data_IF_959716693129
#
_entry.id   IF_959716693129
#
_cell.length_a   1.000
_cell.length_b   1.000
_cell.length_c   1.000
_cell.angle_alpha   90.00
_cell.angle_beta   90.00
_cell.angle_gamma   90.00
#
_symmetry.space_group_name_H-M   'P 1'
#
loop_
_entity.id
_entity.type
_entity.pdbx_description
1 polymer ?
#
# COMPACT_ATOMS: atom_id res chain seq x y z
N UNK A 1 33.60 -13.27 13.04
CA UNK A 1 32.38 -14.13 13.45
C UNK A 1 32.20 -14.49 14.49
N UNK A 2 33.06 -14.64 15.83
CA UNK A 2 32.48 -15.07 16.78
C UNK A 2 32.07 -13.72 17.63
N UNK A 3 33.10 -12.72 17.63
CA UNK A 3 32.13 -11.03 18.18
C UNK A 3 31.22 -11.08 18.00
N UNK A 4 30.28 -11.50 16.71
CA UNK A 4 28.78 -11.28 15.85
C UNK A 4 28.16 -12.19 16.72
N UNK A 5 28.59 -13.71 17.02
CA UNK A 5 27.93 -14.57 17.77
C UNK A 5 27.41 -13.96 19.14
N UNK A 6 28.49 -13.79 19.89
CA UNK A 6 28.56 -13.19 21.38
C UNK A 6 27.29 -11.91 21.78
N UNK A 7 27.01 -11.39 20.83
CA UNK A 7 26.14 -10.06 20.94
C UNK A 7 26.94 -8.77 21.77
N UNK A 8 28.02 -8.93 21.93
CA UNK A 8 29.26 -7.99 22.65
C UNK A 8 29.30 -6.55 22.01
N UNK A 9 28.41 -5.75 22.12
CA UNK A 9 28.45 -4.29 21.53
C UNK A 9 29.76 -3.54 21.46
N UNK A 10 30.16 -3.83 22.83
CA UNK A 10 31.29 -2.83 23.42
C UNK A 10 32.71 -3.74 23.07
N UNK A 11 32.45 -5.06 22.66
CA UNK A 11 33.89 -5.38 22.62
C UNK A 11 33.92 -5.48 20.62
N UNK A 12 32.89 -5.03 20.07
CA UNK A 12 33.50 -4.74 18.19
C UNK A 12 33.48 -3.16 18.60
N UNK A 13 33.26 -2.27 19.43
CA UNK A 13 33.57 -0.70 19.63
C UNK A 13 35.12 -0.93 19.69
N UNK A 14 35.71 -1.71 20.84
CA UNK A 14 36.93 -1.77 21.57
C UNK A 14 38.17 -2.79 20.10
N UNK A 15 37.84 -3.37 19.39
CA UNK A 15 38.69 -3.86 19.12
C UNK A 15 38.73 -4.95 17.59
N UNK A 16 38.42 -4.00 16.99
CA UNK A 16 38.37 -3.89 15.24
C UNK A 16 39.88 -3.53 14.22
N UNK A 17 40.74 -5.03 14.81
CA UNK A 17 41.42 -4.33 13.80
C UNK A 17 40.87 -4.83 12.01
N UNK A 18 39.77 -4.65 11.80
CA UNK A 18 39.25 -5.48 10.80
C UNK A 18 38.79 -3.73 9.76
N UNK A 19 39.67 -3.82 8.62
CA UNK A 19 39.50 -2.70 8.11
C UNK A 19 38.31 -2.28 7.51
N UNK A 20 37.05 -3.22 7.23
CA UNK A 20 35.99 -3.27 6.59
C UNK A 20 35.17 -2.53 7.84
N UNK A 21 35.24 -2.67 9.17
CA UNK A 21 34.61 -2.66 10.30
C UNK A 21 34.82 -1.08 10.53
N UNK A 22 35.89 -0.72 10.50
CA UNK A 22 37.00 0.91 10.67
C UNK A 22 36.24 1.65 9.83
N UNK A 23 36.26 0.92 8.45
CA UNK A 23 35.71 2.15 7.46
C UNK A 23 34.25 2.45 7.59
N UNK A 24 33.39 1.42 8.13
CA UNK A 24 31.88 1.55 8.12
C UNK A 24 31.78 2.35 9.36
N UNK A 25 32.00 2.20 10.30
CA UNK A 25 31.81 2.62 11.71
C UNK A 25 32.22 4.62 11.13
N UNK A 26 33.57 4.98 10.49
CA UNK A 26 34.87 6.09 10.09
C UNK A 26 33.22 6.76 9.19
N UNK A 27 32.74 6.30 8.26
CA UNK A 27 31.56 6.36 7.16
C UNK A 27 30.40 6.90 7.96
N UNK A 28 30.25 6.08 9.10
CA UNK A 28 28.63 6.48 9.58
C UNK A 28 28.98 7.40 10.61
N UNK A 29 29.92 7.64 11.08
CA UNK A 29 30.40 8.54 12.23
C UNK A 29 30.65 10.26 11.37
N UNK A 30 30.94 10.23 10.18
CA UNK A 30 31.13 11.23 9.81
C UNK A 30 29.91 11.87 8.89
N UNK A 31 29.14 10.93 8.64
CA UNK A 31 27.75 10.97 8.02
C UNK A 31 26.93 11.36 9.09
N UNK A 32 26.92 11.17 10.41
CA UNK A 32 25.71 11.58 11.66
C UNK A 32 26.13 12.74 11.94
N UNK A 33 27.28 12.84 12.01
CA UNK A 33 27.93 14.61 12.50
C UNK A 33 27.96 15.26 11.45
N UNK A 34 28.70 15.02 10.07
CA UNK A 34 28.98 16.55 9.31
C UNK A 34 27.97 16.62 8.28
N UNK A 35 26.89 15.68 8.37
CA UNK A 35 26.04 15.38 7.06
C UNK A 35 24.48 15.28 7.49
N UNK A 36 24.31 14.49 8.78
CA UNK A 36 22.50 14.38 8.66
C UNK A 36 22.19 15.51 9.58
N UNK A 37 22.73 16.32 10.50
CA UNK A 37 22.72 17.31 10.97
C UNK A 37 22.30 18.32 10.17
N UNK A 38 22.72 18.98 9.60
CA UNK A 38 22.60 19.97 8.05
C UNK A 38 21.65 19.86 7.26
N UNK A 39 21.77 18.48 6.60
CA UNK A 39 20.34 17.78 5.40
C UNK A 39 19.09 17.64 6.30
N UNK A 40 19.40 17.64 7.72
CA UNK A 40 17.95 17.78 8.72
C UNK A 40 17.08 18.83 8.67
N UNK A 41 18.27 19.92 8.84
CA UNK A 41 17.93 21.62 8.94
C UNK A 41 17.46 21.78 7.86
N UNK A 42 18.23 22.00 6.52
CA UNK A 42 17.71 22.17 5.06
C UNK A 42 16.69 21.52 4.46
N UNK A 43 16.30 20.03 5.70
CA UNK A 43 15.29 19.43 4.59
C UNK A 43 13.99 19.79 5.90
N UNK A 44 13.80 20.39 6.78
CA UNK A 44 12.91 21.08 7.31
C UNK A 44 12.84 22.41 6.60
N UNK A 45 13.51 23.01 6.63
CA UNK A 45 12.95 24.39 5.95
C UNK A 45 12.42 24.44 3.93
N UNK A 46 12.83 23.64 3.90
CA UNK A 46 12.32 23.13 2.47
C UNK A 46 11.07 22.25 2.44
N UNK A 47 10.33 21.64 3.74
CA UNK A 47 8.89 21.01 3.91
C UNK A 47 8.57 22.03 3.92
N UNK A 48 9.25 23.07 5.15
CA UNK A 48 8.01 24.74 5.18
C UNK A 48 7.59 24.92 3.68
N UNK A 49 8.80 25.33 3.33
CA UNK A 49 8.53 26.43 2.08
C UNK A 49 7.66 25.41 0.90
N UNK A 50 7.69 23.88 0.83
CA UNK A 50 6.88 22.93 0.50
C UNK A 50 5.40 23.09 0.54
N UNK A 51 4.92 23.24 1.76
CA UNK A 51 4.28 23.46 2.84
C UNK A 51 2.98 24.63 1.86
N UNK A 52 4.21 25.78 2.05
CA UNK A 52 3.34 27.32 1.71
C UNK A 52 3.39 27.20 -0.07
N UNK A 53 4.29 26.20 -0.69
CA UNK A 53 3.55 26.48 -2.09
C UNK A 53 2.88 25.26 -2.78
N UNK A 54 2.23 24.02 -1.95
CA UNK A 54 1.17 23.38 -1.66
C UNK A 54 0.13 24.42 -1.51
N UNK A 55 0.04 24.91 -0.09
CA UNK A 55 -1.33 25.70 -0.19
C UNK A 55 -1.66 27.08 -1.32
N UNK A 56 -0.29 27.41 -1.82
CA UNK A 56 -0.95 28.53 -2.94
C UNK A 56 -1.57 27.87 -4.26
N UNK A 57 -0.74 26.18 -4.66
CA UNK A 57 -1.34 25.76 -5.47
C UNK A 57 -2.96 25.37 -5.46
N UNK A 58 -3.31 25.40 -3.92
CA UNK A 58 -4.48 24.55 -3.84
C UNK A 58 -5.71 25.66 -3.86
N UNK A 59 -4.89 27.25 -3.42
CA UNK A 59 -5.57 28.28 -3.64
C UNK A 59 -6.04 28.51 -5.39
N UNK A 60 -5.10 28.49 -5.98
CA UNK A 60 -4.90 28.80 -7.54
C UNK A 60 -5.58 27.85 -8.36
N UNK A 61 -5.82 26.32 -8.10
CA UNK A 61 -6.68 25.54 -8.15
C UNK A 61 -7.48 24.85 -7.17
N UNK A 62 -8.60 25.34 -7.23
CA UNK A 62 -9.67 25.05 -5.75
C UNK A 62 -10.29 23.51 -6.17
N UNK A 63 -10.35 23.13 -7.61
CA UNK A 63 -10.94 22.35 -8.37
C UNK A 63 -10.27 20.57 -8.55
N UNK A 64 -8.81 21.17 -8.22
CA UNK A 64 -8.08 20.10 -8.75
C UNK A 64 -7.57 19.04 -7.44
N UNK A 65 -7.61 17.93 -7.83
CA UNK A 65 -7.10 16.72 -6.38
C UNK A 65 -5.79 16.82 -6.17
N UNK A 66 -5.48 16.78 -5.50
CA UNK A 66 -3.84 17.05 -4.56
C UNK A 66 -3.83 15.25 -3.69
N UNK A 67 -2.85 14.29 -3.87
CA UNK A 67 -3.34 13.26 -3.30
C UNK A 67 -1.46 13.36 -2.57
N UNK A 68 -1.73 13.04 -1.33
CA UNK A 68 -0.71 12.85 -0.49
C UNK A 68 0.25 11.75 -0.54
N UNK A 69 1.10 11.61 -0.12
CA UNK A 69 2.58 10.83 0.12
C UNK A 69 1.71 10.06 1.36
N UNK A 70 2.81 8.58 1.44
CA UNK A 70 2.51 8.05 3.07
C UNK A 70 3.47 8.31 4.21
N UNK A 71 2.81 8.99 4.95
CA UNK A 71 3.47 9.14 5.63
C UNK A 71 3.22 8.96 7.39
N UNK A 72 2.86 7.50 7.23
CA UNK A 72 2.60 6.78 8.40
C UNK A 72 1.26 6.92 9.33
N UNK A 73 0.54 7.79 8.69
CA UNK A 73 -0.82 8.29 9.11
C UNK A 73 -1.75 7.72 8.22
N UNK A 74 -3.40 7.01 8.98
CA UNK A 74 -3.68 6.58 8.27
C UNK A 74 -4.22 7.04 7.61
N UNK A 75 -4.51 6.79 6.43
CA UNK A 75 -5.08 7.54 5.18
C UNK A 75 -6.12 6.36 3.94
N UNK A 76 -7.04 6.33 3.56
CA UNK A 76 -7.86 6.24 2.50
C UNK A 76 -7.80 6.81 1.05
N UNK A 77 -7.19 5.46 0.39
CA UNK A 77 -7.84 6.00 -0.77
C UNK A 77 -8.53 4.51 -1.67
N UNK A 78 -9.59 5.49 -2.66
CA UNK A 78 -10.25 4.62 -3.13
C UNK A 78 -10.28 4.34 -4.65
N UNK A 79 -11.10 3.31 -5.41
CA UNK A 79 -11.02 3.31 -6.47
C UNK A 79 -12.05 2.17 -6.82
N UNK A 80 -11.27 1.38 -7.91
CA UNK A 80 -12.52 0.26 -8.61
C UNK A 80 -11.40 -0.58 -9.25
N UNK A 81 -12.00 -1.75 -9.18
CA UNK A 81 -11.05 -3.13 -9.93
C UNK A 81 -11.18 -2.85 -11.21
N UNK A 82 -10.33 -2.39 -11.96
CA UNK A 82 -10.38 -2.40 -13.58
C UNK A 82 -8.91 -1.96 -13.86
N UNK A 83 -9.22 -3.21 -15.27
CA UNK A 83 -7.46 -2.80 -16.25
C UNK A 83 -7.26 -1.22 -16.91
N UNK A 84 -6.70 -1.57 -17.49
CA UNK A 84 -6.14 -0.37 -18.51
C UNK A 84 -5.99 -0.29 -19.99
N UNK A 85 -5.83 0.15 -20.79
CA UNK A 85 -5.43 0.68 -22.10
C UNK A 85 -4.43 1.68 -21.99
N UNK A 86 -2.81 1.53 -21.96
CA UNK A 86 -2.22 2.54 -21.68
C UNK A 86 -1.53 2.72 -23.19
N UNK A 87 -1.99 2.19 -24.32
CA UNK A 87 -1.00 2.48 -25.05
C UNK A 87 -2.37 1.61 -26.71
N UNK A 88 -2.22 2.01 -27.60
CA UNK A 88 -3.03 1.54 -28.71
C UNK A 88 -2.74 -0.29 -28.89
N UNK A 89 -3.74 -0.89 -29.00
CA UNK A 89 -4.26 -1.97 -29.18
C UNK A 89 -3.31 -3.06 -28.41
N UNK A 90 -2.98 -2.52 -26.78
CA UNK A 90 -2.78 -3.32 -25.41
C UNK A 90 -3.70 -2.80 -24.25
N UNK A 91 -4.61 -4.35 -24.07
CA UNK A 91 -5.36 -4.00 -22.98
C UNK A 91 -5.28 -5.07 -21.75
N UNK A 92 -4.63 -4.19 -20.54
CA UNK A 92 -4.45 -4.56 -19.24
C UNK A 92 -5.81 -5.28 -18.74
N UNK A 93 -5.90 -6.72 -18.44
CA UNK A 93 -7.22 -7.10 -18.24
C UNK A 93 -7.45 -6.71 -16.33
N UNK A 94 -7.92 -6.69 -15.14
CA UNK A 94 -8.11 -6.09 -14.27
C UNK A 94 -7.56 -7.80 -13.26
N UNK A 95 -7.24 -8.44 -13.71
CA UNK A 95 -6.53 -9.59 -12.82
C UNK A 95 -5.73 -9.87 -14.10
N UNK A 96 -5.23 -11.29 -13.04
CA UNK A 96 -4.11 -12.63 -13.39
C UNK A 96 -4.74 -13.40 -12.48
N UNK A 97 -4.15 -14.57 -13.23
CA UNK A 97 -4.74 -15.81 -12.60
C UNK A 97 -3.29 -16.41 -12.68
N UNK A 98 -3.40 -17.90 -12.13
CA UNK A 98 -2.40 -19.09 -11.91
C UNK A 98 -1.91 -19.00 -13.29
N UNK A 99 -2.77 -19.81 -14.33
CA UNK A 99 -1.81 -19.55 -15.71
C UNK A 99 -0.96 -19.12 -15.84
N UNK A 100 -1.41 -17.51 -15.71
CA UNK A 100 -0.24 -16.14 -15.97
C UNK A 100 1.26 -16.82 -14.96
N UNK A 101 1.09 -16.95 -13.97
CA UNK A 101 2.28 -17.67 -12.94
C UNK A 101 2.90 -18.60 -13.70
N UNK A 102 2.15 -19.67 -14.39
CA UNK A 102 3.20 -21.08 -14.68
C UNK A 102 3.70 -20.80 -16.03
N UNK A 103 2.47 -19.37 -16.82
CA UNK A 103 3.13 -18.89 -18.28
C UNK A 103 4.81 -18.42 -18.20
N UNK A 104 4.86 -17.48 -16.93
CA UNK A 104 6.18 -16.99 -16.83
C UNK A 104 6.97 -17.97 -16.05
N UNK A 105 7.24 -19.01 -15.44
CA UNK A 105 7.84 -20.06 -15.17
C UNK A 105 8.99 -20.48 -15.57
N UNK A 106 10.52 -20.21 -15.34
CA UNK A 106 11.60 -20.63 -15.83
C UNK A 106 12.68 -21.04 -14.62
N UNK A 107 12.67 -22.40 -14.87
CA UNK A 107 12.97 -23.07 -13.52
C UNK A 107 14.65 -22.62 -13.21
N UNK A 108 15.51 -22.27 -12.22
CA UNK A 108 16.33 -21.81 -12.41
C UNK A 108 17.11 -20.03 -12.47
N UNK A 109 15.81 -19.35 -12.66
CA UNK A 109 15.48 -17.99 -13.21
C UNK A 109 15.76 -17.46 -11.76
N UNK A 110 16.77 -16.10 -11.80
CA UNK A 110 16.40 -15.43 -10.60
C UNK A 110 15.31 -14.79 -10.07
N UNK A 111 14.56 -14.11 -11.43
CA UNK A 111 13.34 -14.21 -11.17
C UNK A 111 11.94 -14.57 -11.40
N UNK A 112 11.94 -15.68 -11.98
CA UNK A 112 10.95 -16.34 -12.82
C UNK A 112 11.09 -18.10 -12.35
N UNK A 113 11.88 -18.13 -11.31
CA UNK A 113 11.84 -19.81 -10.76
C UNK A 113 11.26 -19.52 -9.76
N UNK A 114 10.40 -20.98 -9.75
CA UNK A 114 9.25 -21.07 -8.82
C UNK A 114 9.32 -22.79 -7.52
N UNK A 115 9.01 -22.43 -6.47
CA UNK A 115 9.44 -23.77 -5.34
C UNK A 115 8.91 -25.00 -6.55
N UNK A 116 9.01 -26.37 -6.73
CA UNK A 116 8.97 -27.33 -7.75
C UNK A 116 7.45 -28.10 -7.30
N UNK A 117 7.14 -27.88 -6.05
CA UNK A 117 5.90 -28.18 -5.02
C UNK A 117 5.00 -27.15 -5.25
N UNK A 118 5.05 -26.26 -5.58
CA UNK A 118 4.50 -24.85 -6.33
C UNK A 118 4.15 -24.84 -6.97
N UNK A 119 4.28 -25.33 -8.08
CA UNK A 119 4.38 -25.32 -9.85
C UNK A 119 3.44 -26.65 -9.72
N UNK A 120 3.97 -27.99 -9.04
CA UNK A 120 2.83 -28.99 -9.24
C UNK A 120 1.50 -28.87 -8.50
N UNK A 121 1.15 -27.91 -7.64
CA UNK A 121 0.43 -27.74 -7.11
C UNK A 121 -0.69 -26.77 -8.26
N UNK A 122 -0.16 -25.72 -8.81
CA UNK A 122 -0.35 -24.57 -9.69
C UNK A 122 -0.86 -25.77 -11.00
N UNK A 123 -0.30 -26.47 -11.12
CA UNK A 123 -0.26 -27.50 -12.69
C UNK A 123 -1.96 -28.59 -12.58
N UNK A 124 -1.87 -28.87 -10.90
CA UNK A 124 -3.59 -29.52 -10.58
C UNK A 124 -4.65 -28.72 -10.63
N UNK A 125 -4.54 -27.31 -10.77
CA UNK A 125 -5.94 -26.38 -10.57
C UNK A 125 -6.89 -27.10 -9.56
N UNK A 126 -6.26 -27.53 -8.76
CA UNK A 126 -7.12 -28.37 -7.39
C UNK A 126 -7.06 -26.86 -6.35
N UNK A 127 -7.97 -25.81 -6.63
CA UNK A 127 -7.81 -24.38 -5.60
C UNK A 127 -9.14 -24.49 -4.89
N UNK A 128 -10.20 -25.56 -5.22
CA UNK A 128 -11.19 -25.81 -4.43
C UNK A 128 -11.63 -24.15 -3.99
N UNK A 129 -12.17 -24.10 -2.58
CA UNK A 129 -13.17 -22.44 -2.02
C UNK A 129 -12.16 -21.80 -2.80
N UNK A 130 -11.17 -21.38 -2.95
CA UNK A 130 -10.28 -20.14 -3.58
C UNK A 130 -10.47 -19.77 -5.25
N UNK A 131 -11.02 -20.85 -6.23
CA UNK A 131 -11.12 -20.53 -7.19
C UNK A 131 -12.29 -19.36 -7.53
N UNK A 132 -12.15 -18.85 -8.58
CA UNK A 132 -13.42 -17.98 -9.41
C UNK A 132 -14.38 -18.54 -9.44
N UNK A 133 -15.87 -18.06 -10.16
CA UNK A 133 -16.52 -18.85 -10.91
C UNK A 133 -16.58 -19.44 -11.96
N UNK A 134 -15.40 -19.00 -12.89
CA UNK A 134 -15.00 -19.75 -14.06
C UNK A 134 -13.51 -20.63 -13.34
N UNK A 135 -13.84 -20.89 -12.35
CA UNK A 135 -12.77 -22.46 -11.89
C UNK A 135 -11.06 -21.77 -11.84
N UNK A 136 -11.02 -20.57 -12.12
CA UNK A 136 -9.62 -19.74 -12.10
C UNK A 136 -9.09 -19.52 -10.37
N UNK A 137 -7.45 -19.68 -10.22
CA UNK A 137 -7.01 -18.91 -9.00
C UNK A 137 -6.30 -17.29 -9.31
N UNK A 138 -6.95 -16.59 -9.12
CA UNK A 138 -6.40 -15.23 -9.05
C UNK A 138 -6.07 -14.84 -8.48
N UNK A 139 -4.33 -13.91 -9.08
CA UNK A 139 -3.44 -14.44 -8.54
C UNK A 139 -3.13 -12.45 -7.68
N UNK A 140 -3.11 -12.25 -8.55
CA UNK A 140 -3.36 -10.53 -8.75
C UNK A 140 -4.72 -9.78 -9.15
N UNK A 141 -4.82 -8.02 -9.02
CA UNK A 141 -5.76 -7.44 -9.25
C UNK A 141 -5.47 -5.88 -9.39
N UNK A 142 -6.21 -5.22 -10.29
CA UNK A 142 -5.61 -4.23 -10.63
C UNK A 142 -6.73 -2.85 -9.82
N UNK A 143 -6.29 -1.96 -9.51
CA UNK A 143 -7.32 -0.59 -8.86
C UNK A 143 -6.97 0.71 -9.09
N UNK A 144 -7.79 1.72 -9.30
CA UNK A 144 -7.37 2.33 -10.02
C UNK A 144 -7.07 3.74 -9.06
N UNK A 145 -6.90 3.26 -7.98
CA UNK A 145 -6.85 4.24 -6.50
C UNK A 145 -5.52 4.75 -6.67
N UNK A 146 -5.27 5.67 -5.89
CA UNK A 146 -3.46 6.66 -5.93
C UNK A 146 -2.97 6.19 -5.16
N UNK A 147 -1.65 5.14 -4.96
CA UNK A 147 -0.59 4.89 -4.41
C UNK A 147 0.32 5.47 -4.43
N UNK A 148 1.41 5.57 -3.63
CA UNK A 148 2.38 5.93 -2.91
C UNK A 148 4.03 4.88 -2.62
N UNK A 149 4.83 5.01 -2.70
CA UNK A 149 5.92 4.52 -2.02
C UNK A 149 5.42 4.39 -0.26
N UNK A 150 5.14 3.43 0.66
CA UNK A 150 4.66 3.45 1.69
C UNK A 150 3.20 2.81 1.62
N UNK A 151 2.90 2.83 0.92
CA UNK A 151 1.76 1.63 0.52
C UNK A 151 1.61 0.38 0.47
N UNK A 152 2.66 -0.43 -0.06
CA UNK A 152 3.19 -1.88 0.38
C UNK A 152 2.95 -2.39 1.75
N UNK A 153 1.87 -3.38 1.50
CA UNK A 153 1.25 -4.25 2.55
C UNK A 153 -0.13 -3.94 3.03
N UNK A 154 -0.70 -2.75 2.68
CA UNK A 154 -1.78 -2.00 2.85
C UNK A 154 -3.00 -2.75 2.34
N UNK A 155 -3.86 -2.90 3.29
CA UNK A 155 -5.14 -3.77 3.19
C UNK A 155 -5.82 -3.35 2.13
N UNK A 156 -6.59 -3.82 1.38
CA UNK A 156 -7.61 -3.79 0.11
C UNK A 156 -8.58 -3.97 0.65
N UNK A 157 -9.76 -3.27 1.10
CA UNK A 157 -11.11 -3.82 1.37
C UNK A 157 -12.52 -3.34 0.67
N UNK A 158 -12.87 -4.23 0.54
CA UNK A 158 -14.56 -4.09 -0.69
C UNK A 158 -15.55 -3.02 0.10
N UNK A 159 -16.67 -2.79 -0.49
CA UNK A 159 -17.34 -1.81 0.24
C UNK A 159 -18.19 -2.32 1.65
N UNK A 160 -17.75 -3.37 1.56
CA UNK A 160 -18.56 -3.98 3.31
C UNK A 160 -17.68 -4.28 4.32
N UNK A 161 -16.55 -3.81 4.20
CA UNK A 161 -15.40 -3.99 4.73
C UNK A 161 -14.17 -5.20 4.81
N UNK A 162 -14.80 -6.14 3.90
CA UNK A 162 -14.42 -6.99 3.78
C UNK A 162 -12.83 -7.05 3.40
N UNK A 163 -11.43 -7.91 3.77
CA UNK A 163 -9.97 -8.33 2.75
C UNK A 163 -10.04 -8.96 2.03
N UNK A 164 -10.15 -7.95 0.73
CA UNK A 164 -10.01 -8.12 -0.43
C UNK A 164 -8.60 -8.55 -1.62
N UNK A 165 -7.70 -8.45 -0.63
CA UNK A 165 -6.30 -8.08 -1.32
C UNK A 165 -5.51 -7.69 -0.45
N UNK A 166 -4.23 -7.18 -0.79
CA UNK A 166 -2.55 -6.90 0.17
C UNK A 166 -2.25 -5.44 -1.02
N UNK A 167 -2.10 -4.27 -1.14
CA UNK A 167 -1.41 -3.01 -2.08
C UNK A 167 0.43 -3.86 -2.28
N UNK A 168 0.89 -3.76 -3.13
CA UNK A 168 2.40 -4.26 -3.12
C UNK A 168 3.44 -3.79 -3.95
N UNK A 169 2.34 -3.08 -5.10
CA UNK A 169 3.27 -2.59 -6.07
C UNK A 169 2.16 -1.59 -7.33
N UNK A 170 2.04 -1.18 -8.37
CA UNK A 170 1.75 -0.65 -9.72
C UNK A 170 2.27 -0.67 -10.92
N UNK A 171 1.53 -0.20 -11.66
CA UNK A 171 1.92 -0.74 -13.17
C UNK A 171 2.97 0.03 -13.72
N UNK A 172 3.81 -0.49 -14.47
CA UNK A 172 5.23 0.44 -14.79
C UNK A 172 4.54 1.90 -15.28
N UNK A 173 3.26 2.03 -16.07
CA UNK A 173 2.35 3.15 -16.85
C UNK A 173 2.45 4.28 -15.45
N UNK A 174 2.06 3.44 -13.83
CA UNK A 174 2.10 4.64 -13.19
C UNK A 174 3.26 4.75 -12.21
N UNK A 175 4.59 4.60 -12.82
CA UNK A 175 5.50 5.22 -12.39
C UNK A 175 5.31 6.29 -12.18
N UNK A 176 4.81 7.02 -13.58
CA UNK A 176 4.93 8.26 -13.34
C UNK A 176 3.47 9.42 -12.28
N UNK A 177 2.95 8.95 -11.91
CA UNK A 177 2.08 9.04 -10.43
C UNK A 177 2.64 9.75 -9.31
N UNK A 178 3.87 9.75 -9.02
CA UNK A 178 4.93 10.20 -8.33
C UNK A 178 4.92 11.74 -8.89
N UNK A 179 4.77 12.38 -9.97
CA UNK A 179 4.72 13.36 -10.62
C UNK A 179 3.51 13.74 -10.85
N UNK A 180 2.79 12.98 -11.59
CA UNK A 180 1.32 13.66 -11.93
C UNK A 180 0.94 12.14 -12.11
N UNK A 181 -0.73 11.97 -11.21
CA UNK A 181 -1.76 11.11 -11.48
C UNK A 181 -2.45 11.24 -12.33
N UNK A 182 -2.47 9.91 -13.22
CA UNK A 182 -3.14 9.64 -14.75
C UNK A 182 -4.15 8.59 -14.51
N UNK A 183 -5.46 9.11 -14.45
CA UNK A 183 -6.36 8.22 -13.88
C UNK A 183 -7.13 6.94 -15.12
N UNK A 184 -6.14 7.22 -16.14
CA UNK A 184 -6.79 6.55 -17.09
C UNK A 184 -5.94 5.18 -17.39
N UNK A 185 -4.62 5.60 -17.16
CA UNK A 185 -3.38 4.66 -17.23
C UNK A 185 -2.75 4.22 -16.12
N UNK A 186 -2.56 4.94 -14.87
CA UNK A 186 -2.27 4.66 -13.52
C UNK A 186 -3.64 3.80 -12.66
N UNK A 187 -2.53 2.40 -12.33
CA UNK A 187 -3.31 1.14 -11.76
C UNK A 187 -1.91 0.72 -10.59
N UNK A 188 -2.79 0.75 -9.33
CA UNK A 188 -2.12 -0.55 -8.50
C UNK A 188 -2.10 -1.66 -8.88
N UNK A 189 -1.03 -2.37 -7.85
CA UNK A 189 -1.35 -3.85 -8.25
C UNK A 189 -2.00 -4.42 -7.05
N UNK A 190 -2.76 -5.32 -6.43
CA UNK A 190 -2.71 -5.89 -5.19
C UNK A 190 -3.00 -7.53 -5.70
N UNK A 191 -2.15 -7.50 -4.58
CA UNK A 191 -2.42 -9.78 -4.39
C UNK A 191 -4.32 -9.63 -3.68
N UNK A 192 -4.59 -10.37 -4.85
CA UNK A 192 -5.63 -11.34 -4.38
C UNK A 192 -5.70 -12.39 -3.32
N UNK A 193 -6.55 -11.75 -1.99
CA UNK A 193 -6.41 -12.62 -0.41
C UNK A 193 -7.17 -14.03 -0.84
N UNK A 194 -7.37 -14.58 -1.92
CA UNK A 194 -7.92 -16.08 -2.14
C UNK A 194 -6.37 -17.06 -2.63
N UNK A 195 -5.26 -16.04 -3.39
CA UNK A 195 -3.93 -16.72 -3.50
C UNK A 195 -3.49 -16.55 -1.77
N UNK A 196 -3.52 -16.01 -1.13
CA UNK A 196 -2.98 -16.06 -0.12
C UNK A 196 -3.36 -16.75 0.82
N UNK A 197 -4.59 -17.07 0.62
CA UNK A 197 -5.12 -17.81 1.45
C UNK A 197 -5.65 -19.14 0.95
N UNK A 198 -4.88 -19.61 -0.61
CA UNK A 198 -4.79 -20.97 -1.20
C UNK A 198 -3.34 -21.03 -0.44
N UNK A 199 -2.43 -20.50 -0.94
CA UNK A 199 -1.30 -20.34 -0.55
C UNK A 199 -0.59 -20.91 1.03
N UNK A 200 -1.37 -20.37 1.91
CA UNK A 200 -1.46 -20.65 3.32
C UNK A 200 -2.22 -22.01 3.56
N UNK A 201 -3.52 -22.40 3.53
CA UNK A 201 -3.97 -23.72 3.35
C UNK A 201 -3.37 -24.62 2.75
N UNK A 202 -3.10 -24.29 1.34
CA UNK A 202 -2.90 -25.88 0.46
C UNK A 202 -1.53 -26.00 0.24
N UNK A 203 -0.83 -25.21 -0.36
CA UNK A 203 0.46 -25.53 -0.22
C UNK A 203 1.16 -25.09 0.64
N UNK A 204 1.17 -24.34 2.07
CA UNK A 204 1.76 -24.38 3.10
C UNK A 204 1.19 -25.28 4.41
N UNK A 205 -0.08 -25.98 4.11
CA UNK A 205 -0.25 -26.63 4.93
C UNK A 205 -0.66 -25.59 6.64
N UNK A 206 -0.85 -24.57 6.22
CA UNK A 206 -1.24 -23.78 7.85
C UNK A 206 -2.75 -23.62 7.93
N UNK A 207 -3.27 -24.52 7.60
CA UNK A 207 -5.11 -24.59 7.60
C UNK A 207 -5.23 -23.68 8.59
N UNK A 208 -4.72 -23.81 10.39
CA UNK A 208 -5.21 -23.71 11.17
C UNK A 208 -5.06 -22.14 11.24
N UNK A 209 -4.38 -21.65 10.64
CA UNK A 209 -4.32 -20.18 10.15
C UNK A 209 -5.96 -19.50 9.95
N UNK A 210 -5.95 -20.17 8.61
CA UNK A 210 -7.33 -19.96 8.03
C UNK A 210 -8.65 -20.57 8.73
N UNK A 211 -8.58 -21.20 9.66
CA UNK A 211 -9.66 -21.41 10.56
C UNK A 211 -9.72 -20.50 11.65
N UNK A 212 -8.79 -19.74 12.13
CA UNK A 212 -8.54 -18.77 13.19
C UNK A 212 -9.90 -17.17 12.10
N UNK A 213 -9.68 -17.13 11.14
CA UNK A 213 -9.83 -16.16 10.45
C UNK A 213 -11.42 -16.60 9.64
N UNK A 214 -12.31 -14.94 9.99
CA UNK A 214 -13.75 -15.48 9.40
C UNK A 214 -13.63 -15.34 8.10
N UNK A 215 -14.03 -16.25 7.25
CA UNK A 215 -13.87 -15.94 6.07
C UNK A 215 -15.36 -15.33 5.65
N UNK A 216 -15.52 -14.53 4.49
CA UNK A 216 -16.81 -13.94 3.93
C UNK A 216 -16.76 -14.88 2.72
N UNK A 217 -18.46 -15.79 2.59
CA UNK A 217 -18.58 -16.33 1.38
C UNK A 217 -19.40 -15.61 0.07
N UNK A 218 -18.89 -14.13 0.61
CA UNK A 218 -18.95 -13.30 -0.70
C UNK A 218 -18.23 -13.16 -1.57
N UNK A 219 -19.02 -13.77 -2.98
CA UNK A 219 -18.08 -13.72 -3.89
C UNK A 219 -18.08 -12.52 -4.29
N UNK A 220 -17.09 -11.48 -4.41
CA UNK A 220 -16.47 -10.36 -4.94
C UNK A 220 -16.84 -10.16 -6.23
N UNK A 221 -17.22 -10.75 -7.04
CA UNK A 221 -17.56 -11.02 -8.63
C UNK A 221 -19.15 -11.42 -8.45
N UNK A 222 -19.81 -11.63 -7.62
CA UNK A 222 -21.20 -11.46 -7.26
C UNK A 222 -21.64 -10.16 -5.94
N UNK A 223 -21.07 -9.22 -6.62
CA UNK A 223 -21.83 -7.61 -6.47
C UNK A 223 -23.51 -8.21 -6.68
N UNK A 224 -24.07 -7.76 -5.48
CA UNK A 224 -25.32 -7.94 -5.47
C UNK A 224 -25.97 -6.69 -6.61
N UNK A 225 -26.79 -7.08 -7.40
CA UNK A 225 -27.71 -6.56 -8.92
C UNK A 225 -28.07 -4.84 -8.30
N UNK A 226 -28.10 -4.88 -6.85
CA UNK A 226 -28.33 -3.48 -6.75
C UNK A 226 -26.69 -2.68 -6.68
N UNK A 227 -25.73 -3.41 -6.46
CA UNK A 227 -24.40 -2.55 -6.08
C UNK A 227 -23.91 -1.79 -7.56
N UNK A 228 -24.09 -0.36 -7.07
CA UNK A 228 -23.61 0.59 -8.19
C UNK A 228 -22.05 1.47 -7.60
N UNK A 229 -20.87 1.11 -8.27
CA UNK A 229 -19.95 1.67 -8.45
C UNK A 229 -19.92 2.98 -7.46
N UNK A 230 -19.72 3.72 -6.82
CA UNK A 230 -19.35 5.11 -6.60
C UNK A 230 -19.28 6.14 -7.76
N UNK A 231 -20.65 6.48 -8.08
CA UNK A 231 -20.56 7.34 -9.22
C UNK A 231 -21.83 8.51 -9.28
N UNK A 232 -21.47 9.95 -9.95
CA UNK A 232 -22.03 10.78 -9.03
C UNK A 232 -23.66 10.25 -9.84
N UNK A 233 -24.67 10.00 -9.20
CA UNK A 233 -25.85 9.56 -8.74
C UNK A 233 -26.48 8.43 -8.02
N UNK A 234 -25.32 7.66 -7.37
CA UNK A 234 -25.80 6.87 -6.67
C UNK A 234 -25.92 7.27 -5.40
N UNK A 235 -27.05 6.81 -4.60
CA UNK A 235 -27.56 7.18 -3.23
C UNK A 235 -26.72 7.61 -2.29
N UNK A 236 -25.46 6.63 -2.09
CA UNK A 236 -24.14 7.01 -1.46
C UNK A 236 -23.67 8.39 -1.48
N UNK A 237 -23.31 9.00 -2.61
CA UNK A 237 -22.88 10.42 -3.49
C UNK A 237 -23.52 11.50 -2.56
N UNK A 238 -24.78 11.07 -2.42
CA UNK A 238 -25.62 11.82 -2.10
C UNK A 238 -25.92 12.26 -0.01
N UNK A 239 -25.96 11.38 0.72
CA UNK A 239 -25.10 11.19 2.11
C UNK A 239 -24.09 11.69 2.90
N UNK A 240 -22.94 11.30 1.49
CA UNK A 240 -21.69 11.78 2.14
C UNK A 240 -21.58 13.32 1.99
N UNK A 241 -22.32 13.85 1.06
CA UNK A 241 -22.67 15.52 0.69
C UNK A 241 -23.35 16.67 1.74
N UNK A 242 -24.47 15.32 2.10
CA UNK A 242 -25.19 16.27 3.20
C UNK A 242 -24.05 16.31 4.87
N UNK A 243 -23.45 14.90 4.90
CA UNK A 243 -22.93 14.56 6.31
C UNK A 243 -21.49 15.28 5.99
N UNK A 244 -20.54 15.52 4.77
CA UNK A 244 -18.98 15.67 4.83
C UNK A 244 -18.84 17.23 5.46
N UNK A 245 -19.85 18.44 5.45
CA UNK A 245 -20.13 19.31 6.01
C UNK A 245 -20.62 19.41 7.65
N UNK A 246 -21.80 18.84 7.78
CA UNK A 246 -21.77 18.25 9.42
C UNK A 246 -20.20 17.80 10.06
N UNK A 247 -19.64 16.67 9.29
CA UNK A 247 -18.56 15.87 9.88
C UNK A 247 -17.32 17.00 9.93
N UNK A 248 -17.32 17.77 9.00
CA UNK A 248 -15.88 19.56 8.94
C UNK A 248 -16.12 20.29 9.37
N UNK A 249 -17.58 20.68 10.05
CA UNK A 249 -18.17 21.49 11.18
C UNK A 249 -18.29 20.70 12.57
N UNK A 250 -17.76 19.77 12.70
CA UNK A 250 -17.83 18.76 13.62
C UNK A 250 -16.20 18.73 14.48
N UNK A 251 -15.56 18.67 13.26
CA UNK A 251 -14.24 18.94 13.25
C UNK A 251 -13.30 19.25 13.58
N UNK A 252 -13.93 20.73 12.82
CA UNK A 252 -13.46 21.81 13.29
C UNK A 252 -14.06 22.42 14.89
N UNK A 253 -14.74 22.24 15.08
CA UNK A 253 -15.30 22.30 16.42
C UNK A 253 -14.40 21.65 17.08
N UNK A 254 -14.35 20.37 17.17
CA UNK A 254 -13.55 19.42 18.25
C UNK A 254 -11.67 19.77 18.50
N UNK A 255 -11.35 20.65 17.13
CA UNK A 255 -9.81 21.21 17.25
C UNK A 255 -10.22 22.50 17.20
N UNK A 256 -11.19 23.29 17.92
CA UNK A 256 -10.97 24.86 18.35
C UNK A 256 -11.21 24.38 19.96
N UNK A 257 -11.95 23.41 20.34
CA UNK A 257 -12.02 23.29 21.37
C UNK A 257 -10.90 22.54 22.16
N UNK A 258 -9.95 21.56 21.42
CA UNK A 258 -8.62 20.99 21.83
C UNK A 258 -7.80 22.18 21.94
N UNK A 259 -7.82 23.07 20.88
CA UNK A 259 -6.71 24.33 20.94
C UNK A 259 -7.05 25.53 22.42
N UNK A 260 -8.40 25.54 22.31
CA UNK A 260 -8.78 26.26 23.43
C UNK A 260 -8.14 25.69 24.89
N UNK A 261 -8.30 24.81 25.04
CA UNK A 261 -7.81 23.55 26.12
C UNK A 261 -6.54 23.49 26.18
N UNK A 262 -5.87 23.37 25.28
CA UNK A 262 -4.23 23.95 25.05
C UNK A 262 -3.69 25.13 25.97
N UNK A 263 -4.59 26.01 25.30
CA UNK A 263 -4.20 27.86 25.39
C UNK A 263 -4.41 27.84 27.09
N UNK A 264 -6.00 27.10 27.63
CA UNK A 264 -5.47 27.62 29.16
C UNK A 264 -4.90 26.29 29.90
N UNK A 265 -4.31 25.56 29.21
CA UNK A 265 -3.70 24.78 30.14
C UNK A 265 -2.13 25.23 30.04
N UNK A 266 -1.37 25.96 29.26
CA UNK A 266 -0.43 27.13 28.77
C UNK A 266 -0.32 29.02 29.73
N UNK A 267 -1.91 28.77 30.07
CA UNK A 267 -2.19 30.28 30.72
C UNK A 267 -2.13 29.84 32.41
N UNK A 268 -2.57 28.18 32.84
CA UNK A 268 -2.83 28.12 34.23
C UNK A 268 -1.74 27.60 34.60
N UNK A 269 -0.58 27.46 34.22
CA UNK A 269 0.58 26.99 34.94
C UNK A 269 1.51 28.38 35.35
N UNK A 270 1.27 28.71 35.99
CA UNK A 270 1.63 29.61 36.98
C UNK A 270 1.99 28.92 38.71
#
# INVERSE_FOLDING_TARGET
MALLREGNRKALKKESGDAVLRWAKETSDSYWVQVRGEYGKRMGALDDDMGRYLRGLQEVYPDSTFWPDANSTLRLTFGRMEGSEPRDAVTYKPFTTAKGVLDKYVPGDAEFDLPEGLVDQLRREEYGPYADAEGNLRVCFLGSNHTTGGNSGSPAINATGDLVGLNFDRTWESTMSDVRFDADRCRNIMVDIRYVLWVTDVYAGATHLVQEMTLTERDPDNLSPDWRPFGPGTGIGRGYEQDEGKLREEFRRRSLEKLQERRRRMEGGN
#
